data_IF_656551124719
#
_entry.id   IF_656551124719
#
_cell.length_a   1.000
_cell.length_b   1.000
_cell.length_c   1.000
_cell.angle_alpha   90.00
_cell.angle_beta   90.00
_cell.angle_gamma   90.00
#
_symmetry.space_group_name_H-M   'P 1'
#
loop_
_entity.id
_entity.type
_entity.pdbx_description
1 polymer ?
#
# COMPACT_ATOMS: atom_id res chain seq x y z
N UNK A 1 40.43 54.49 -3.35
CA UNK A 1 40.87 54.76 -1.57
C UNK A 1 39.26 55.02 -1.27
N UNK A 2 38.93 53.81 -0.23
CA UNK A 2 37.84 53.65 0.81
C UNK A 2 37.43 55.04 1.01
N UNK A 3 36.09 55.32 1.85
CA UNK A 3 35.69 54.44 2.90
C UNK A 3 33.90 54.66 2.70
N UNK A 4 32.91 53.74 2.57
CA UNK A 4 32.12 53.56 3.72
C UNK A 4 31.42 54.58 4.33
N UNK A 5 29.60 54.55 3.72
CA UNK A 5 28.59 54.24 5.05
C UNK A 5 28.60 55.43 6.51
N UNK A 6 27.32 56.18 6.52
CA UNK A 6 26.40 55.89 7.16
C UNK A 6 25.45 56.97 7.69
N UNK A 7 24.36 56.62 7.92
CA UNK A 7 23.29 57.10 8.72
C UNK A 7 22.42 59.10 8.96
N UNK A 8 21.46 59.14 8.52
CA UNK A 8 20.61 60.21 8.87
C UNK A 8 19.40 59.84 9.73
N UNK A 9 19.33 60.50 10.98
CA UNK A 9 18.48 60.44 11.92
C UNK A 9 17.25 61.52 12.01
N UNK A 10 16.15 61.10 11.95
CA UNK A 10 15.13 61.89 12.53
C UNK A 10 15.17 63.68 12.28
N UNK A 11 13.92 64.14 12.47
CA UNK A 11 12.72 64.51 13.48
C UNK A 11 11.72 65.49 12.75
N UNK A 12 10.64 65.88 13.95
CA UNK A 12 9.57 66.73 13.46
C UNK A 12 8.53 66.49 12.98
N UNK A 13 7.12 66.44 14.05
CA UNK A 13 6.49 67.03 14.80
C UNK A 13 4.95 67.51 14.48
N UNK A 14 4.14 66.74 15.19
CA UNK A 14 3.58 66.93 16.24
C UNK A 14 2.63 68.31 16.01
N UNK A 15 0.74 68.07 16.25
CA UNK A 15 0.35 68.66 17.23
C UNK A 15 -1.09 68.37 17.18
N UNK A 16 -1.75 68.30 18.90
CA UNK A 16 -3.04 67.35 19.03
C UNK A 16 -4.08 68.67 19.39
N UNK A 17 -5.47 67.97 19.28
CA UNK A 17 -6.55 68.64 20.23
C UNK A 17 -7.52 67.64 19.87
N UNK A 18 -8.16 67.71 21.52
CA UNK A 18 -8.85 66.68 22.11
C UNK A 18 -10.28 67.63 22.48
N UNK A 19 -11.36 66.27 22.29
CA UNK A 19 -12.64 66.51 22.70
C UNK A 19 -13.09 65.42 23.18
N UNK A 20 -13.16 65.13 24.80
CA UNK A 20 -14.18 63.83 25.04
C UNK A 20 -16.04 63.61 25.16
N UNK A 21 -16.32 62.76 24.26
CA UNK A 21 -17.29 61.99 25.55
C UNK A 21 -18.10 60.74 24.59
N UNK A 22 -18.54 59.79 24.71
CA UNK A 22 -19.18 58.77 25.20
C UNK A 22 -19.60 57.55 23.83
N UNK A 23 -19.81 56.23 24.33
CA UNK A 23 -20.07 55.55 23.19
C UNK A 23 -21.27 55.56 22.76
N UNK A 24 -21.24 54.68 21.35
CA UNK A 24 -22.44 54.06 20.67
C UNK A 24 -22.42 52.80 20.51
N UNK A 25 -23.63 52.01 21.47
CA UNK A 25 -23.95 51.12 21.27
C UNK A 25 -25.02 50.54 19.39
N UNK A 26 -24.58 49.27 19.06
CA UNK A 26 -25.23 48.61 18.41
C UNK A 26 -25.21 47.98 17.51
N UNK A 27 -26.01 46.64 16.40
CA UNK A 27 -26.36 45.54 17.36
C UNK A 27 -25.35 44.22 16.94
N UNK A 28 -25.89 43.11 17.97
CA UNK A 28 -25.65 41.81 17.70
C UNK A 28 -27.02 41.00 16.86
N UNK A 29 -26.91 40.39 15.90
CA UNK A 29 -27.90 39.33 15.31
C UNK A 29 -27.71 37.97 15.95
N UNK A 30 -28.39 37.57 16.62
CA UNK A 30 -28.50 36.61 16.94
C UNK A 30 -29.65 35.52 15.82
N UNK A 31 -28.98 34.62 15.15
CA UNK A 31 -30.35 33.65 14.70
C UNK A 31 -29.89 32.42 14.97
N UNK A 32 -30.12 31.49 15.34
CA UNK A 32 -31.10 30.40 14.81
C UNK A 32 -30.18 28.94 14.14
N UNK A 33 -29.97 27.77 15.27
CA UNK A 33 -29.85 26.63 14.61
C UNK A 33 -31.41 26.26 14.23
N UNK A 34 -31.55 25.36 12.62
CA UNK A 34 -32.50 24.55 12.72
C UNK A 34 -32.15 23.20 12.69
N UNK A 35 -33.72 22.43 13.64
CA UNK A 35 -33.77 21.11 13.36
C UNK A 35 -34.89 20.66 12.79
N UNK A 36 -34.60 19.95 11.89
CA UNK A 36 -36.05 19.20 11.73
C UNK A 36 -37.05 18.97 10.45
N UNK A 37 -37.20 18.23 9.65
CA UNK A 37 -38.41 17.65 8.75
C UNK A 37 -39.77 18.54 8.18
N UNK A 38 -39.94 18.65 7.35
CA UNK A 38 -40.55 17.87 6.13
C UNK A 38 -40.80 17.92 5.15
N UNK A 39 -40.64 16.64 4.51
CA UNK A 39 -41.86 16.03 3.09
C UNK A 39 -41.73 17.10 1.95
N UNK A 40 -40.79 17.01 0.89
CA UNK A 40 -41.67 17.15 -0.24
C UNK A 40 -41.18 15.72 -1.18
N UNK A 41 -42.40 15.33 -2.16
CA UNK A 41 -41.81 14.15 -2.49
C UNK A 41 -41.58 14.82 -4.26
N UNK A 42 -40.53 13.34 -4.85
CA UNK A 42 -40.57 13.05 -6.04
C UNK A 42 -39.90 13.93 -7.77
N UNK A 43 -38.98 13.58 -7.98
CA UNK A 43 -38.49 13.53 -8.77
C UNK A 43 -36.80 13.15 -8.99
N UNK A 44 -37.49 11.63 -9.20
CA UNK A 44 -36.06 10.78 -10.12
C UNK A 44 -34.61 10.97 -9.92
N UNK A 45 -34.06 9.83 -9.23
CA UNK A 45 -33.46 8.81 -9.87
C UNK A 45 -31.74 9.84 -9.91
N UNK A 46 -31.17 10.03 -9.25
CA UNK A 46 -29.33 10.08 -8.87
C UNK A 46 -29.52 8.59 -7.71
N UNK A 47 -28.35 7.97 -8.29
CA UNK A 47 -27.96 6.95 -7.22
C UNK A 47 -27.09 7.70 -5.83
N UNK A 48 -27.52 8.41 -5.22
CA UNK A 48 -26.63 8.67 -4.10
C UNK A 48 -26.25 7.55 -3.33
N UNK A 49 -24.83 7.53 -4.55
CA UNK A 49 -24.08 6.64 -3.28
C UNK A 49 -23.76 7.40 -1.89
N UNK A 50 -23.40 6.67 -0.88
CA UNK A 50 -23.15 7.26 0.26
C UNK A 50 -22.05 8.20 -0.04
N UNK A 51 -21.68 9.36 0.72
CA UNK A 51 -20.13 9.76 1.22
C UNK A 51 -19.53 8.60 1.50
N UNK A 52 -18.41 8.21 0.81
CA UNK A 52 -17.37 6.99 1.27
C UNK A 52 -16.90 6.95 1.94
N UNK A 53 -17.38 6.96 3.64
CA UNK A 53 -16.37 7.63 4.90
C UNK A 53 -15.22 6.12 4.85
N UNK A 54 -14.12 6.49 5.20
CA UNK A 54 -13.41 5.79 5.44
C UNK A 54 -13.74 3.76 5.43
N UNK A 55 -13.27 3.41 4.83
CA UNK A 55 -13.52 1.61 4.92
C UNK A 55 -12.08 1.06 5.09
N UNK A 56 -11.41 1.45 6.14
CA UNK A 56 -10.17 0.97 7.01
C UNK A 56 -10.45 -0.58 6.96
N UNK A 57 -10.23 -1.48 6.47
CA UNK A 57 -9.82 -3.04 6.52
C UNK A 57 -9.26 -2.94 7.81
N UNK A 58 -8.30 -2.53 8.05
CA UNK A 58 -6.92 -2.61 9.14
C UNK A 58 -6.96 -1.49 9.58
N UNK A 59 -7.36 -1.24 11.12
CA UNK A 59 -7.31 -0.21 11.52
C UNK A 59 -5.62 0.86 12.48
N UNK A 60 -6.16 1.83 12.61
CA UNK A 60 -5.08 2.14 13.68
C UNK A 60 -4.75 1.09 15.14
N UNK A 61 -5.58 0.52 15.18
CA UNK A 61 -5.16 -0.45 16.18
C UNK A 61 -4.46 -1.69 15.84
N UNK A 62 -4.06 -1.56 14.70
CA UNK A 62 -3.72 -2.98 13.81
C UNK A 62 -4.77 -4.22 14.00
N UNK A 63 -5.89 -4.08 13.82
CA UNK A 63 -7.19 -5.21 14.12
C UNK A 63 -7.93 -4.83 12.58
N UNK A 64 -7.86 -6.05 12.68
CA UNK A 64 -8.99 -6.09 10.89
C UNK A 64 -10.41 -6.04 11.12
N UNK A 65 -11.27 -5.14 10.71
CA UNK A 65 -12.44 -5.15 10.86
C UNK A 65 -12.65 -5.15 9.68
N UNK A 66 -13.87 -6.16 9.06
CA UNK A 66 -15.13 -6.74 8.30
C UNK A 66 -16.39 -6.07 7.85
N UNK A 67 -16.93 -5.31 8.97
CA UNK A 67 -18.01 -5.25 8.87
C UNK A 67 -18.74 -3.68 8.36
N UNK A 68 -17.61 -3.06 8.32
CA UNK A 68 -17.66 -1.78 7.34
C UNK A 68 -17.76 -2.28 5.18
N UNK A 69 -16.91 -3.35 5.59
CA UNK A 69 -16.23 -3.54 3.81
C UNK A 69 -17.86 -4.66 3.64
N UNK A 70 -18.43 -5.54 4.19
CA UNK A 70 -18.83 -6.61 3.59
C UNK A 70 -20.28 -5.99 3.06
N UNK A 71 -20.53 -4.77 3.35
CA UNK A 71 -22.16 -4.44 2.39
C UNK A 71 -21.50 -4.26 0.97
N UNK A 72 -20.51 -3.85 1.03
CA UNK A 72 -19.98 -3.70 -0.63
C UNK A 72 -19.71 -4.87 -1.44
N UNK A 73 -19.23 -5.93 -0.86
CA UNK A 73 -18.81 -7.60 -0.96
C UNK A 73 -20.40 -8.03 -1.64
N UNK A 74 -19.77 -8.70 -3.15
CA UNK A 74 -21.27 -9.82 -3.08
C UNK A 74 -20.93 -11.10 -3.29
N UNK A 75 -22.08 -12.25 -3.39
CA UNK A 75 -21.42 -13.57 -3.82
C UNK A 75 -20.74 -13.71 -4.99
N UNK A 76 -19.92 -12.70 -5.59
CA UNK A 76 -19.96 -12.74 -7.12
C UNK A 76 -18.31 -13.60 -6.89
N UNK A 77 -17.98 -14.49 -7.52
CA UNK A 77 -16.38 -15.51 -7.67
C UNK A 77 -15.47 -14.98 -8.75
N UNK A 78 -16.18 -13.96 -9.56
CA UNK A 78 -15.08 -13.61 -10.52
C UNK A 78 -14.95 -11.89 -10.47
N UNK A 79 -13.39 -11.83 -9.31
CA UNK A 79 -12.93 -11.00 -8.61
C UNK A 79 -11.69 -10.68 -8.97
N UNK A 80 -10.69 -9.14 -9.11
CA UNK A 80 -9.64 -9.22 -8.53
C UNK A 80 -9.06 -8.64 -7.60
N UNK A 81 -7.97 -9.09 -6.90
CA UNK A 81 -7.76 -8.04 -5.50
C UNK A 81 -6.47 -7.92 -6.03
N UNK A 82 -6.23 -6.18 -5.75
CA UNK A 82 -4.96 -5.75 -5.86
C UNK A 82 -4.58 -5.03 -4.75
N UNK A 83 -3.89 -5.31 -4.26
CA UNK A 83 -2.62 -5.00 -3.11
C UNK A 83 -1.62 -3.78 -3.37
N UNK A 84 -1.72 -2.52 -2.96
CA UNK A 84 -0.23 -1.89 -3.22
C UNK A 84 0.55 -1.35 -1.84
N UNK A 85 1.81 -1.37 -1.93
CA UNK A 85 3.01 -1.52 -1.04
C UNK A 85 4.10 -0.84 -1.65
N UNK A 86 4.29 0.29 -0.53
CA UNK A 86 6.14 0.80 -0.71
C UNK A 86 5.78 2.09 0.45
N UNK A 87 7.01 2.82 0.06
CA UNK A 87 7.28 4.05 1.34
C UNK A 87 6.46 5.30 1.37
N UNK A 88 7.06 5.80 1.85
CA UNK A 88 6.38 7.36 1.62
C UNK A 88 6.27 8.06 1.08
N UNK A 89 5.28 9.15 -0.22
CA UNK A 89 5.27 9.49 -1.03
C UNK A 89 5.63 8.81 -2.51
N UNK A 90 6.15 7.61 -2.35
CA UNK A 90 5.97 6.73 -3.65
C UNK A 90 4.69 6.85 -4.84
N UNK A 91 3.95 7.39 -4.43
CA UNK A 91 2.91 7.35 -5.03
C UNK A 91 1.28 6.62 -5.28
N UNK A 92 1.37 5.53 -4.48
CA UNK A 92 0.38 4.21 -4.52
C UNK A 92 -0.74 4.76 -4.49
N UNK A 93 -1.35 5.93 -3.29
CA UNK A 93 -2.79 6.26 -3.96
C UNK A 93 -3.09 6.72 -4.79
N UNK A 94 -2.31 7.52 -5.59
CA UNK A 94 -2.29 7.76 -6.75
C UNK A 94 -2.54 6.50 -7.78
N UNK A 95 -1.53 6.38 -8.01
CA UNK A 95 -2.01 4.68 -8.67
C UNK A 95 -3.14 3.83 -8.62
N UNK A 96 -3.52 3.49 -7.50
CA UNK A 96 -4.89 2.99 -7.06
C UNK A 96 -5.68 3.82 -7.81
N UNK A 97 -5.80 4.79 -7.39
CA UNK A 97 -6.69 5.98 -8.03
C UNK A 97 -7.09 5.71 -9.93
N UNK A 98 -6.07 6.05 -10.02
CA UNK A 98 -5.85 5.77 -11.94
C UNK A 98 -6.45 3.94 -12.12
N UNK A 99 -6.04 2.85 -11.54
CA UNK A 99 -6.94 1.77 -12.13
C UNK A 99 -7.95 1.68 -11.49
N UNK A 100 -8.23 2.46 -10.29
CA UNK A 100 -10.04 2.61 -9.85
C UNK A 100 -11.00 3.23 -10.59
N UNK A 101 -9.92 3.81 -12.03
CA UNK A 101 -10.51 4.84 -12.91
C UNK A 101 -11.36 5.77 -12.54
N UNK A 102 -10.51 7.06 -11.60
CA UNK A 102 -10.64 7.80 -11.04
C UNK A 102 -10.56 8.88 -12.24
N UNK A 103 -11.20 9.82 -12.67
CA UNK A 103 -11.35 10.44 -13.60
C UNK A 103 -11.36 12.23 -12.85
N UNK A 104 -10.25 12.77 -12.49
CA UNK A 104 -9.91 14.15 -11.61
C UNK A 104 -10.92 15.31 -12.77
N UNK A 105 -10.90 14.99 -13.75
CA UNK A 105 -11.42 16.13 -15.06
C UNK A 105 -12.88 16.49 -14.38
N UNK A 106 -13.60 15.79 -13.95
CA UNK A 106 -14.96 15.59 -13.76
C UNK A 106 -15.46 16.89 -12.35
N UNK A 107 -15.91 17.45 -12.32
CA UNK A 107 -16.18 18.70 -11.18
C UNK A 107 -16.70 17.87 -10.31
N UNK A 108 -16.63 18.09 -8.95
CA UNK A 108 -17.05 17.62 -7.59
C UNK A 108 -16.93 16.12 -7.28
N UNK A 109 -16.32 15.11 -7.97
CA UNK A 109 -15.65 13.96 -7.61
C UNK A 109 -14.73 13.95 -6.67
N UNK A 110 -14.59 13.32 -5.17
CA UNK A 110 -13.38 13.43 -4.67
C UNK A 110 -13.03 11.96 -5.18
N UNK A 111 -11.41 11.53 -4.94
CA UNK A 111 -10.66 10.80 -5.31
C UNK A 111 -10.88 9.39 -4.31
N UNK A 112 -11.23 8.13 -4.60
CA UNK A 112 -11.32 7.37 -3.68
C UNK A 112 -10.40 6.77 -3.13
N UNK A 113 -8.93 6.98 -3.15
CA UNK A 113 -7.73 6.99 -1.92
C UNK A 113 -7.50 8.50 -2.10
N UNK A 114 -7.23 9.16 -0.29
CA UNK A 114 -6.75 10.48 -0.73
C UNK A 114 -5.39 10.51 -0.79
N UNK A 115 -4.54 11.24 -1.49
CA UNK A 115 -3.45 11.22 -2.10
C UNK A 115 -3.27 12.53 -1.06
N UNK A 116 -1.53 12.82 -0.92
CA UNK A 116 -0.60 13.80 -0.25
C UNK A 116 -1.56 15.04 -0.55
N UNK A 117 -1.76 15.79 -0.07
CA UNK A 117 -1.88 17.12 -0.06
C UNK A 117 -0.75 17.81 0.32
N UNK A 118 -0.40 19.41 -0.01
CA UNK A 118 0.72 19.87 0.22
C UNK A 118 0.73 20.61 1.74
N UNK A 119 -0.26 20.39 2.43
CA UNK A 119 -0.25 21.04 3.91
C UNK A 119 0.01 19.39 4.74
N UNK A 120 -0.33 18.09 4.06
CA UNK A 120 0.35 16.96 4.49
C UNK A 120 1.57 16.66 4.42
N UNK A 121 2.18 17.57 3.26
CA UNK A 121 3.56 17.34 2.61
C UNK A 121 4.41 18.09 3.58
N UNK A 122 3.89 19.15 3.82
CA UNK A 122 4.29 20.51 4.70
C UNK A 122 4.72 20.29 6.25
N UNK A 123 3.21 18.92 6.50
CA UNK A 123 3.65 18.63 7.81
C UNK A 123 4.15 17.41 7.91
N UNK A 124 4.72 16.46 7.33
CA UNK A 124 5.39 15.36 6.83
C UNK A 124 4.74 14.23 7.82
N UNK A 125 3.37 14.20 7.75
CA UNK A 125 2.07 13.28 7.73
C UNK A 125 2.42 12.49 6.89
N UNK A 126 1.71 10.97 7.05
CA UNK A 126 1.36 9.50 6.12
C UNK A 126 -0.35 10.07 5.71
N UNK A 127 -1.04 9.64 4.80
CA UNK A 127 -2.02 10.25 4.37
C UNK A 127 -3.35 8.59 5.11
N UNK A 128 -2.49 7.59 4.99
CA UNK A 128 -3.25 6.34 4.93
C UNK A 128 -2.80 5.53 6.32
N UNK A 129 -3.71 5.22 6.81
CA UNK A 129 -3.37 4.09 8.52
C UNK A 129 -4.37 2.89 8.00
N UNK A 130 -3.13 1.62 8.46
CA UNK A 130 -3.53 0.45 8.16
C UNK A 130 -3.41 0.38 6.79
N UNK A 131 -4.94 -0.20 6.52
CA UNK A 131 -5.44 -0.41 4.95
C UNK A 131 -6.73 0.17 4.72
N UNK A 132 -6.85 0.80 3.64
CA UNK A 132 -7.99 0.93 3.47
C UNK A 132 -8.44 0.42 1.94
N UNK A 133 -9.72 -0.42 1.97
CA UNK A 133 -10.19 -0.78 0.83
C UNK A 133 -10.91 0.00 -0.05
N UNK A 134 -11.73 -0.18 -1.22
CA UNK A 134 -12.64 0.61 -2.20
C UNK A 134 -12.21 -1.07 -3.38
N UNK A 135 -13.81 -0.36 -3.44
CA UNK A 135 -14.57 -1.97 -4.70
C UNK A 135 -15.11 -1.07 -5.85
N UNK A 136 -14.47 -1.26 -7.05
CA UNK A 136 -14.93 -0.23 -8.96
C UNK A 136 -15.92 -1.41 -8.92
N UNK A 137 -16.28 -0.57 -9.97
CA UNK A 137 -17.63 -0.62 -11.05
C UNK A 137 -17.16 -2.23 -11.38
N UNK A 138 -15.80 -2.36 -11.64
CA UNK A 138 -15.67 -3.65 -12.78
C UNK A 138 -15.24 -4.69 -11.55
N UNK A 139 -15.44 -4.92 -10.53
CA UNK A 139 -15.45 -6.03 -9.23
C UNK A 139 -13.91 -6.04 -8.76
N UNK A 140 -13.16 -5.04 -9.41
CA UNK A 140 -11.95 -5.15 -8.75
C UNK A 140 -11.78 -4.30 -7.09
N UNK A 141 -11.32 -5.19 -6.17
CA UNK A 141 -10.97 -4.45 -4.69
C UNK A 141 -9.92 -4.39 -4.27
N UNK A 142 -9.43 -3.08 -4.21
CA UNK A 142 -8.26 -2.41 -4.50
C UNK A 142 -7.60 -2.43 -2.71
N UNK A 143 -6.93 -2.43 -2.37
CA UNK A 143 -6.03 -2.01 -1.04
C UNK A 143 -4.89 -1.21 -1.02
N UNK A 144 -5.41 -0.38 -0.56
CA UNK A 144 -4.19 0.51 -0.12
C UNK A 144 -3.84 0.61 1.25
N UNK A 145 -2.32 0.39 1.42
CA UNK A 145 -1.64 0.34 2.35
C UNK A 145 -0.80 1.10 3.26
N UNK A 146 -1.08 1.67 4.17
CA UNK A 146 0.06 2.53 5.06
C UNK A 146 1.01 2.32 4.12
N UNK A 147 2.04 3.67 4.17
CA UNK A 147 3.68 3.63 3.93
C UNK A 147 4.40 2.49 4.69
N UNK A 148 5.29 1.73 4.01
CA UNK A 148 5.88 1.10 4.71
C UNK A 148 7.62 1.95 5.05
N UNK A 149 8.14 1.87 6.13
CA UNK A 149 9.46 2.66 6.17
C UNK A 149 9.29 4.31 6.64
N UNK A 150 7.85 4.68 7.21
CA UNK A 150 7.34 5.78 7.59
C UNK A 150 7.66 6.06 8.76
N UNK A 151 8.78 7.21 8.95
CA UNK A 151 9.03 8.23 9.73
C UNK A 151 7.95 8.49 10.56
N UNK A 152 6.77 8.94 9.97
CA UNK A 152 5.58 9.23 10.51
C UNK A 152 4.73 8.57 11.38
N UNK A 153 4.71 7.10 10.86
CA UNK A 153 4.30 6.17 11.97
C UNK A 153 4.79 5.84 12.64
N UNK A 154 6.12 6.08 12.47
CA UNK A 154 7.04 5.36 13.95
C UNK A 154 6.86 6.21 14.66
N UNK A 155 6.70 7.79 14.49
CA UNK A 155 6.76 8.42 15.73
C UNK A 155 4.96 9.00 16.13
N UNK A 156 4.14 8.35 15.39
CA UNK A 156 2.57 8.36 15.98
C UNK A 156 2.78 6.93 16.71
N UNK A 157 3.52 5.90 16.71
CA UNK A 157 3.44 4.45 17.62
C UNK A 157 4.12 5.05 18.88
N UNK A 158 5.19 5.80 18.66
CA UNK A 158 6.48 5.50 19.99
C UNK A 158 5.96 6.53 20.96
N UNK A 159 6.25 5.47 22.28
CA UNK A 159 5.78 6.05 23.29
C UNK A 159 7.17 6.61 23.95
N UNK A 160 6.88 7.67 24.80
CA UNK A 160 7.87 8.66 25.48
C UNK A 160 9.33 7.52 25.83
N UNK A 161 8.71 6.94 26.20
CA UNK A 161 9.88 5.64 26.90
C UNK A 161 10.80 4.69 25.69
N UNK A 162 10.15 5.29 24.39
CA UNK A 162 10.54 4.37 23.27
C UNK A 162 9.97 3.10 22.90
N UNK A 163 8.79 2.88 23.43
CA UNK A 163 8.37 1.67 23.34
C UNK A 163 7.04 1.76 22.33
N UNK A 164 6.51 1.13 21.55
CA UNK A 164 5.34 1.06 21.13
C UNK A 164 4.04 1.14 21.75
N UNK A 165 3.24 1.69 20.90
CA UNK A 165 1.85 2.21 21.61
C UNK A 165 0.97 0.95 21.36
N UNK A 166 1.18 0.32 20.31
CA UNK A 166 0.69 -0.84 19.51
C UNK A 166 0.87 -2.16 20.14
N UNK A 167 0.19 -3.13 20.79
CA UNK A 167 0.55 -3.59 21.70
C UNK A 167 1.61 -5.14 20.67
N UNK A 168 1.96 -6.01 21.08
CA UNK A 168 2.42 -7.62 20.37
C UNK A 168 1.41 -8.16 20.34
N UNK A 169 1.38 -9.40 19.83
CA UNK A 169 -0.07 -10.29 19.87
C UNK A 169 0.93 -11.52 20.83
N UNK A 170 1.83 -11.45 21.47
CA UNK A 170 2.81 -12.02 22.39
C UNK A 170 2.70 -11.58 23.89
N UNK A 171 2.19 -10.03 23.51
CA UNK A 171 2.35 -9.79 25.19
C UNK A 171 3.49 -9.05 25.36
N UNK A 172 4.31 -8.97 25.29
CA UNK A 172 5.90 -8.59 24.86
C UNK A 172 5.56 -7.24 24.49
N UNK A 173 6.77 -6.07 25.15
CA UNK A 173 6.68 -5.05 24.78
C UNK A 173 7.75 -4.72 24.15
N UNK A 174 7.62 -4.59 22.87
CA UNK A 174 8.59 -4.19 21.78
C UNK A 174 9.38 -2.34 21.33
N UNK A 175 10.15 -2.02 21.62
CA UNK A 175 10.89 -1.15 20.66
C UNK A 175 9.42 -0.37 19.75
N UNK A 176 9.37 0.50 19.71
CA UNK A 176 8.84 1.10 18.68
C UNK A 176 9.17 0.69 17.17
N UNK A 177 10.77 0.89 17.11
CA UNK A 177 11.70 0.49 16.07
C UNK A 177 11.21 -0.67 15.75
N UNK A 178 11.29 -2.04 16.16
CA UNK A 178 10.85 -3.31 15.98
C UNK A 178 9.52 -3.48 15.65
N UNK A 179 8.80 -3.19 16.58
CA UNK A 179 7.19 -2.92 16.46
C UNK A 179 6.95 -2.63 15.13
N UNK A 180 7.70 -1.30 14.44
CA UNK A 180 7.17 -0.66 13.16
C UNK A 180 7.96 -1.45 12.20
N UNK A 181 8.96 -2.24 12.12
CA UNK A 181 9.49 -2.99 11.51
C UNK A 181 8.61 -4.38 10.69
N UNK A 182 8.80 -4.70 12.01
CA UNK A 182 7.18 -6.21 12.08
C UNK A 182 6.07 -6.10 11.30
N UNK A 183 5.70 -4.82 11.70
CA UNK A 183 4.67 -4.34 11.30
C UNK A 183 4.34 -4.04 9.59
N UNK A 184 5.62 -3.53 9.09
CA UNK A 184 5.90 -3.72 7.43
C UNK A 184 5.90 -5.31 6.80
N UNK A 185 6.77 -5.91 7.78
CA UNK A 185 6.79 -7.37 7.50
C UNK A 185 5.28 -7.94 7.32
N UNK A 186 4.38 -8.07 8.29
CA UNK A 186 3.22 -8.12 8.72
C UNK A 186 2.46 -7.77 7.26
N UNK A 187 1.75 -6.41 7.19
CA UNK A 187 2.07 -5.96 5.87
C UNK A 187 2.06 -6.66 4.39
N UNK A 188 3.31 -6.64 4.25
CA UNK A 188 4.17 -7.44 3.35
C UNK A 188 3.34 -8.53 3.09
N UNK A 189 3.58 -9.77 4.06
CA UNK A 189 3.24 -10.96 4.04
C UNK A 189 1.65 -11.27 4.27
N UNK A 190 0.80 -10.69 4.92
CA UNK A 190 -0.97 -10.25 4.72
C UNK A 190 -0.99 -10.39 2.97
N UNK A 191 -0.60 -8.98 2.37
CA UNK A 191 -0.68 -8.46 0.90
C UNK A 191 -0.24 -9.88 -0.43
N UNK A 192 0.78 -10.41 0.19
CA UNK A 192 1.30 -11.60 -0.69
C UNK A 192 0.66 -12.91 -0.57
N UNK A 193 -0.08 -12.85 0.53
CA UNK A 193 -1.13 -14.26 0.95
C UNK A 193 -2.45 -13.77 0.41
N UNK A 194 -3.01 -12.64 0.39
CA UNK A 194 -4.55 -12.12 -0.23
C UNK A 194 -4.97 -11.65 -1.28
N UNK A 195 -3.77 -11.00 -2.21
CA UNK A 195 -4.07 -10.46 -3.43
C UNK A 195 -3.92 -11.25 -4.72
N UNK A 196 -4.26 -10.96 -5.45
CA UNK A 196 -4.21 -11.44 -6.86
C UNK A 196 -2.74 -10.97 -7.81
N UNK A 197 -2.97 -9.48 -7.41
CA UNK A 197 -1.98 -8.36 -7.95
C UNK A 197 -0.94 -7.84 -6.38
N UNK A 198 0.40 -7.78 -6.27
CA UNK A 198 0.93 -6.97 -5.21
C UNK A 198 1.52 -5.93 -6.46
N UNK A 199 0.99 -4.91 -6.41
CA UNK A 199 1.95 -3.64 -6.77
C UNK A 199 2.92 -3.10 -5.91
N UNK A 200 4.00 -3.40 -6.04
CA UNK A 200 5.19 -2.90 -5.26
C UNK A 200 5.83 -1.53 -5.97
N UNK A 201 5.54 -0.50 -5.03
CA UNK A 201 5.96 1.22 -5.60
C UNK A 201 6.84 1.73 -4.78
N UNK A 202 7.80 2.02 -5.20
CA UNK A 202 9.19 2.78 -5.34
C UNK A 202 9.13 3.93 -6.00
N UNK A 203 10.44 4.53 -5.46
CA UNK A 203 10.81 6.27 -5.80
C UNK A 203 12.46 5.69 -6.54
N UNK A 204 12.10 6.46 -7.75
CA UNK A 204 13.47 6.27 -8.71
C UNK A 204 13.98 4.79 -8.72
N UNK A 205 15.09 4.50 -9.39
CA UNK A 205 15.63 3.51 -9.71
C UNK A 205 16.45 2.95 -8.57
N UNK A 206 16.48 3.21 -7.18
CA UNK A 206 17.58 2.58 -6.64
C UNK A 206 17.40 2.94 -5.08
N UNK A 207 15.90 1.92 -5.06
CA UNK A 207 15.12 1.37 -4.13
C UNK A 207 15.72 -0.11 -3.35
N UNK A 208 16.64 -0.38 -3.24
CA UNK A 208 17.03 -2.09 -2.67
C UNK A 208 16.36 -1.85 -1.60
N UNK A 209 15.84 -1.31 -0.72
CA UNK A 209 15.18 -1.41 0.87
C UNK A 209 14.22 -2.43 0.57
N UNK A 210 13.08 -1.90 -0.74
CA UNK A 210 12.05 -2.58 -1.02
C UNK A 210 12.07 -3.73 -1.64
N UNK A 211 13.30 -4.11 -2.59
CA UNK A 211 13.48 -5.15 -2.75
C UNK A 211 14.14 -6.05 -1.72
N UNK A 212 14.37 -6.12 -0.62
CA UNK A 212 15.34 -6.59 0.29
C UNK A 212 13.66 -7.07 1.22
N UNK A 213 12.89 -5.58 1.27
CA UNK A 213 11.63 -5.82 2.08
C UNK A 213 10.74 -7.40 1.37
N UNK A 214 10.69 -6.96 0.21
CA UNK A 214 9.79 -8.13 -0.41
C UNK A 214 10.97 -9.33 -0.33
N UNK A 215 12.01 -9.70 -0.74
CA UNK A 215 12.63 -10.85 0.16
C UNK A 215 12.19 -11.41 1.13
N UNK A 216 12.36 -10.01 2.55
CA UNK A 216 11.97 -10.86 3.50
C UNK A 216 10.69 -11.45 3.92
N UNK A 217 9.98 -10.85 3.04
CA UNK A 217 8.12 -11.20 2.85
C UNK A 217 8.12 -12.64 2.05
N UNK A 218 8.97 -12.82 1.07
CA UNK A 218 8.63 -14.34 0.41
C UNK A 218 9.44 -15.48 1.44
N UNK A 219 10.54 -14.40 2.45
CA UNK A 219 10.72 -16.02 3.50
C UNK A 219 10.31 -15.92 4.67
N UNK A 220 9.56 -14.52 4.68
CA UNK A 220 8.47 -15.12 6.13
C UNK A 220 7.22 -15.36 6.02
N UNK A 221 6.47 -15.41 4.56
CA UNK A 221 5.45 -16.20 4.60
C UNK A 221 4.94 -17.48 4.98
N UNK A 222 5.90 -18.18 5.09
CA UNK A 222 5.84 -19.58 5.12
C UNK A 222 4.76 -20.32 6.15
N UNK A 223 3.90 -21.45 6.09
CA UNK A 223 3.06 -21.57 6.83
C UNK A 223 1.55 -20.54 7.02
N UNK A 224 1.64 -19.65 5.93
CA UNK A 224 0.51 -19.18 5.62
C UNK A 224 -0.24 -19.54 4.63
N UNK A 225 -1.68 -20.20 5.04
CA UNK A 225 -2.37 -21.23 4.30
C UNK A 225 -3.21 -20.27 2.89
N UNK A 226 -3.67 -20.88 1.68
CA UNK A 226 -4.54 -19.82 0.58
C UNK A 226 -5.74 -19.67 1.18
N UNK A 227 -5.77 -18.49 0.53
CA UNK A 227 -7.39 -17.65 0.65
C UNK A 227 -8.48 -19.12 1.02
N UNK A 228 -8.54 -19.75 -0.08
CA UNK A 228 -9.70 -20.50 -0.61
C UNK A 228 -9.74 -21.69 0.82
N UNK A 229 -8.47 -21.97 1.68
CA UNK A 229 -8.42 -23.36 2.32
C UNK A 229 -8.16 -23.14 4.02
N UNK A 230 -8.81 -21.99 4.61
CA UNK A 230 -8.81 -21.41 5.74
C UNK A 230 -8.96 -22.45 6.66
N UNK A 231 -10.43 -22.70 6.40
CA UNK A 231 -11.28 -23.69 6.82
C UNK A 231 -10.61 -25.03 7.42
N UNK A 232 -9.65 -25.57 6.75
CA UNK A 232 -8.62 -26.51 7.49
C UNK A 232 -7.47 -26.38 8.46
N UNK A 233 -6.99 -25.11 8.46
CA UNK A 233 -5.88 -24.27 9.54
C UNK A 233 -6.71 -24.67 10.89
N UNK A 234 -7.82 -24.58 10.65
CA UNK A 234 -8.62 -25.04 12.46
C UNK A 234 -8.71 -26.09 12.86
N UNK A 235 -8.60 -27.12 12.34
CA UNK A 235 -8.55 -27.82 12.58
C UNK A 235 -7.01 -29.43 12.97
N UNK A 236 -6.27 -28.51 12.26
CA UNK A 236 -4.78 -28.80 12.14
C UNK A 236 -3.81 -28.32 13.17
N UNK A 237 -4.21 -26.80 13.84
CA UNK A 237 -3.73 -26.33 14.85
C UNK A 237 -4.32 -27.10 16.54
N UNK A 238 -5.19 -28.00 16.41
CA UNK A 238 -5.87 -28.75 17.43
C UNK A 238 -5.12 -30.25 17.73
N UNK A 239 -4.45 -30.75 16.57
CA UNK A 239 -3.78 -32.11 16.62
C UNK A 239 -2.51 -32.50 17.07
N UNK A 240 -1.49 -30.87 17.41
CA UNK A 240 0.09 -31.26 17.89
C UNK A 240 -0.03 -31.93 19.27
N UNK A 241 -0.56 -32.83 18.99
CA UNK A 241 -0.12 -33.91 20.39
C UNK A 241 -0.31 -35.65 19.66
N UNK A 242 1.13 -35.93 19.23
CA UNK A 242 1.67 -37.71 18.78
C UNK A 242 0.80 -37.72 18.08
N UNK A 243 2.20 -37.72 16.93
CA UNK A 243 2.61 -39.24 16.19
C UNK A 243 3.17 -38.62 15.05
N UNK A 244 5.14 -38.60 15.69
CA UNK A 244 5.88 -39.15 13.87
C UNK A 244 5.54 -40.70 13.09
N UNK A 245 5.81 -40.34 11.63
CA UNK A 245 5.29 -41.43 10.43
C UNK A 245 3.83 -40.97 9.85
N UNK A 246 3.99 -40.34 8.55
CA UNK A 246 3.84 -40.32 7.52
C UNK A 246 4.10 -39.28 6.32
N UNK A 247 5.07 -39.63 5.87
CA UNK A 247 6.09 -39.11 4.69
C UNK A 247 4.98 -38.72 3.37
N UNK A 248 3.78 -38.39 3.67
CA UNK A 248 2.56 -37.71 2.71
C UNK A 248 2.17 -36.26 3.39
N UNK A 249 2.70 -35.69 4.04
CA UNK A 249 2.45 -34.15 4.10
C UNK A 249 1.65 -33.89 2.69
N UNK A 250 1.04 -33.81 2.11
CA UNK A 250 0.53 -32.84 1.17
C UNK A 250 1.13 -31.29 1.62
N UNK A 251 2.07 -31.16 0.68
CA UNK A 251 2.59 -29.91 0.73
C UNK A 251 1.14 -29.03 0.80
N UNK A 252 0.97 -28.36 2.01
CA UNK A 252 -0.26 -27.32 1.85
C UNK A 252 0.10 -26.53 0.88
N UNK A 253 -0.26 -26.00 -0.41
CA UNK A 253 0.07 -25.21 -1.67
C UNK A 253 0.21 -23.52 -1.25
N UNK A 254 0.81 -23.15 -1.03
CA UNK A 254 1.01 -21.69 -0.47
C UNK A 254 1.06 -20.58 -1.45
N UNK A 255 -0.18 -20.50 -1.78
CA UNK A 255 -0.76 -19.19 -2.44
C UNK A 255 0.47 -17.86 -2.41
N UNK A 256 0.95 -17.28 -3.28
CA UNK A 256 1.24 -16.71 -3.84
C UNK A 256 0.36 -15.18 -4.57
N UNK A 257 0.63 -13.89 -4.04
CA UNK A 257 0.35 -12.02 -5.59
C UNK A 257 1.22 -12.56 -6.57
N UNK A 258 1.12 -12.16 -7.44
CA UNK A 258 1.91 -11.82 -8.88
C UNK A 258 2.51 -10.27 -8.35
N UNK A 259 3.60 -10.57 -7.76
CA UNK A 259 4.25 -8.68 -7.74
C UNK A 259 4.18 -8.06 -9.37
N UNK A 260 4.02 -6.82 -9.04
CA UNK A 260 4.66 -5.88 -10.11
C UNK A 260 5.41 -4.64 -9.46
N UNK A 261 6.98 -4.11 -9.96
CA UNK A 261 7.90 -3.47 -9.72
C UNK A 261 7.23 -2.09 -10.38
N UNK A 262 6.84 -1.10 -9.69
CA UNK A 262 6.44 0.25 -9.97
C UNK A 262 7.37 1.32 -9.92
N UNK A 263 8.29 1.81 -10.17
CA UNK A 263 9.25 2.83 -10.34
C UNK A 263 8.92 4.05 -10.45
N UNK A 264 8.47 5.02 -10.15
CA UNK A 264 7.89 6.09 -9.75
C UNK A 264 8.31 7.79 -9.66
N UNK A 265 8.35 8.53 -10.47
CA UNK A 265 9.01 9.81 -10.58
C UNK A 265 10.92 9.98 -10.93
N UNK A 266 10.30 8.95 -12.10
CA UNK A 266 11.70 8.51 -12.74
C UNK A 266 12.00 9.84 -13.43
N UNK A 267 13.21 10.78 -13.45
CA UNK A 267 13.75 11.58 -14.25
C UNK A 267 14.32 11.42 -15.57
N UNK A 268 13.80 11.72 -16.38
CA UNK A 268 14.79 11.81 -17.91
C UNK A 268 15.66 11.25 -18.12
N UNK A 269 16.83 11.25 -17.82
CA UNK A 269 18.04 10.25 -17.24
C UNK A 269 18.04 9.10 -17.15
N UNK A 270 17.16 8.64 -15.96
CA UNK A 270 17.18 7.61 -15.73
C UNK A 270 16.00 6.50 -16.82
N UNK A 271 15.10 7.44 -17.38
CA UNK A 271 14.01 7.11 -18.53
C UNK A 271 14.86 6.51 -19.88
N UNK A 272 16.08 6.52 -19.46
CA UNK A 272 16.87 5.62 -21.44
C UNK A 272 16.97 4.29 -20.95
N UNK A 273 16.49 4.03 -22.67
CA UNK A 273 15.98 2.29 -22.40
C UNK A 273 17.33 1.42 -22.16
N UNK A 274 18.43 1.43 -22.37
CA UNK A 274 20.02 1.34 -21.46
C UNK A 274 19.21 1.29 -20.02
N UNK A 275 19.48 2.46 -19.37
CA UNK A 275 19.07 2.75 -17.86
C UNK A 275 18.10 1.40 -16.98
N UNK A 276 16.86 1.19 -18.01
CA UNK A 276 15.12 0.29 -18.00
C UNK A 276 16.03 -1.42 -18.15
N UNK A 277 16.31 -1.29 -19.09
CA UNK A 277 17.27 -2.64 -19.37
C UNK A 277 18.04 -3.34 -18.31
N UNK A 278 19.10 -2.36 -17.56
CA UNK A 278 19.95 -2.56 -16.43
C UNK A 278 19.36 -2.72 -15.58
N UNK A 279 18.09 -2.07 -15.09
CA UNK A 279 17.40 -2.12 -13.96
C UNK A 279 16.23 -3.30 -14.24
N UNK A 280 16.03 -3.75 -14.74
CA UNK A 280 14.94 -4.96 -15.32
C UNK A 280 15.74 -6.23 -15.36
N UNK A 281 16.99 -5.67 -16.16
CA UNK A 281 18.38 -7.06 -15.28
C UNK A 281 18.43 -7.08 -14.01
N UNK A 282 19.03 -6.50 -13.36
CA UNK A 282 19.22 -6.18 -12.15
C UNK A 282 18.23 -6.94 -11.07
N UNK A 283 16.88 -6.37 -11.33
CA UNK A 283 15.67 -6.89 -10.57
C UNK A 283 15.34 -8.34 -10.82
N UNK A 284 15.75 -9.07 -12.01
CA UNK A 284 15.40 -10.54 -12.24
C UNK A 284 16.38 -11.18 -11.31
N UNK A 285 17.98 -10.99 -11.45
CA UNK A 285 18.53 -11.29 -10.71
C UNK A 285 19.22 -10.54 -9.05
N UNK A 286 17.98 -10.16 -8.61
CA UNK A 286 17.92 -9.84 -7.33
C UNK A 286 16.76 -10.73 -6.52
N UNK A 287 16.04 -11.46 -7.75
CA UNK A 287 14.70 -12.00 -7.25
C UNK A 287 14.97 -13.35 -7.96
N UNK A 288 15.64 -14.13 -8.35
CA UNK A 288 16.33 -15.31 -9.12
C UNK A 288 16.20 -16.42 -8.37
N UNK A 289 16.31 -16.38 -6.34
CA UNK A 289 16.03 -17.59 -5.87
C UNK A 289 14.56 -17.65 -5.51
N UNK A 290 13.98 -16.35 -5.75
CA UNK A 290 12.85 -15.91 -5.15
C UNK A 290 11.63 -16.55 -5.41
N UNK A 291 10.20 -17.01 -4.66
CA UNK A 291 9.30 -17.59 -4.90
C UNK A 291 8.06 -16.86 -6.04
N UNK A 292 8.39 -15.23 -6.07
CA UNK A 292 7.84 -14.32 -6.68
C UNK A 292 8.53 -14.57 -8.23
N UNK A 293 10.00 -15.10 -8.58
CA UNK A 293 10.41 -15.19 -9.85
C UNK A 293 10.16 -16.54 -10.21
N UNK A 294 9.42 -17.43 -9.55
CA UNK A 294 8.73 -19.12 -9.78
C UNK A 294 7.21 -18.67 -10.67
N UNK A 295 6.60 -17.91 -10.24
CA UNK A 295 5.41 -17.37 -10.37
C UNK A 295 5.24 -17.51 -12.50
N UNK A 296 6.24 -16.54 -12.99
CA UNK A 296 5.96 -16.30 -14.33
C UNK A 296 6.22 -17.70 -14.63
N UNK A 297 7.03 -18.47 -14.86
CA UNK A 297 7.18 -19.48 -15.58
C UNK A 297 5.75 -20.05 -15.42
N UNK A 298 4.56 -20.49 -14.39
CA UNK A 298 3.86 -21.52 -14.28
C UNK A 298 2.71 -21.24 -15.26
N UNK A 299 2.51 -19.86 -16.26
CA UNK A 299 1.63 -19.38 -16.99
C UNK A 299 1.86 -19.99 -18.54
N UNK A 300 3.40 -20.91 -18.78
CA UNK A 300 3.20 -21.66 -20.11
C UNK A 300 2.91 -22.49 -19.59
N UNK A 301 1.68 -23.23 -20.78
CA UNK A 301 2.00 -24.86 -21.12
C UNK A 301 2.66 -25.35 -21.21
N UNK A 302 3.03 -26.44 -20.30
CA UNK A 302 3.86 -27.54 -20.11
C UNK A 302 3.23 -28.43 -21.44
N UNK A 303 3.45 -28.18 -22.78
CA UNK A 303 3.45 -28.92 -23.96
C UNK A 303 4.62 -30.28 -23.41
N UNK A 304 3.58 -31.54 -22.88
CA UNK A 304 4.59 -32.60 -23.20
C UNK A 304 5.19 -32.73 -24.60
N UNK A 305 6.80 -32.69 -24.50
CA UNK A 305 7.49 -33.25 -26.24
C UNK A 305 8.73 -33.15 -25.64
N UNK A 306 8.89 -34.67 -25.16
CA UNK A 306 10.43 -35.19 -25.42
C UNK A 306 11.58 -34.72 -24.87
N UNK A 307 11.64 -35.57 -23.67
CA UNK A 307 13.09 -35.15 -22.80
C UNK A 307 14.30 -35.61 -23.24
N UNK A 308 14.93 -34.68 -24.29
CA UNK A 308 16.50 -34.51 -24.83
C UNK A 308 17.23 -34.06 -23.40
N UNK A 309 18.49 -35.20 -23.07
CA UNK A 309 19.10 -34.83 -21.56
C UNK A 309 20.33 -33.94 -22.36
N UNK A 310 20.30 -32.76 -23.57
CA UNK A 310 21.38 -32.33 -22.94
C UNK A 310 20.73 -30.49 -23.92
N UNK A 311 20.26 -30.21 -22.55
CA UNK A 311 20.31 -28.20 -22.88
C UNK A 311 21.55 -27.83 -21.60
N UNK A 312 22.49 -26.84 -22.42
CA UNK A 312 22.97 -26.07 -21.65
C UNK A 312 22.23 -25.27 -20.41
N UNK A 313 23.21 -25.37 -19.40
CA UNK A 313 21.96 -25.03 -18.12
C UNK A 313 22.81 -23.27 -17.98
N UNK A 314 22.95 -22.53 -19.07
CA UNK A 314 23.94 -21.68 -19.19
C UNK A 314 22.75 -20.47 -19.98
N UNK A 315 21.79 -20.90 -20.42
CA UNK A 315 20.93 -20.28 -21.28
C UNK A 315 19.40 -20.12 -21.11
N UNK A 316 18.92 -19.99 -19.63
CA UNK A 316 17.68 -20.14 -18.88
C UNK A 316 17.97 -18.21 -18.61
N UNK A 317 16.53 -17.80 -20.01
CA UNK A 317 16.72 -16.28 -19.53
C UNK A 317 15.81 -15.90 -18.07
N UNK A 318 16.74 -15.27 -17.37
CA UNK A 318 15.87 -15.17 -16.36
C UNK A 318 14.40 -14.37 -16.16
N UNK A 319 13.55 -15.22 -15.31
CA UNK A 319 12.34 -14.73 -15.65
C UNK A 319 12.22 -13.53 -15.73
N UNK A 320 11.45 -12.93 -16.43
CA UNK A 320 11.20 -11.74 -16.50
C UNK A 320 10.25 -11.10 -15.24
N UNK A 321 10.46 -10.55 -14.32
CA UNK A 321 9.55 -9.87 -13.06
C UNK A 321 8.77 -8.68 -14.05
N UNK A 322 7.96 -8.39 -13.91
CA UNK A 322 6.83 -7.44 -14.67
C UNK A 322 7.39 -5.88 -13.65
N UNK A 323 8.31 -5.33 -14.44
CA UNK A 323 8.29 -3.90 -14.14
C UNK A 323 7.72 -2.95 -15.19
N UNK A 324 7.26 -1.39 -13.95
CA UNK A 324 6.39 -0.25 -14.98
C UNK A 324 7.64 0.62 -14.10
N UNK A 325 7.74 1.44 -15.36
CA UNK A 325 8.38 2.68 -14.96
C UNK A 325 7.38 4.35 -15.20
N UNK A 326 7.16 4.90 -14.20
CA UNK A 326 6.34 6.12 -14.27
C UNK A 326 7.64 7.19 -14.25
N UNK A 327 7.37 8.04 -15.17
CA UNK A 327 8.04 9.68 -15.23
C UNK A 327 7.15 10.44 -14.35
N UNK A 328 8.43 11.55 -13.69
CA UNK A 328 8.15 12.27 -12.68
C UNK A 328 6.77 13.59 -13.57
N UNK A 329 5.84 13.70 -13.13
CA UNK A 329 4.53 14.43 -13.21
C UNK A 329 5.26 16.02 -13.71
N UNK A 330 5.12 16.32 -14.73
CA UNK A 330 5.87 17.62 -14.87
C UNK A 330 5.07 18.56 -14.98
N UNK A 331 4.21 20.06 -14.52
CA UNK A 331 2.88 20.96 -15.17
C UNK A 331 3.47 21.80 -15.91
N UNK A 332 5.08 21.86 -16.69
CA UNK A 332 5.06 22.21 -17.34
C UNK A 332 5.34 20.87 -19.09
N UNK A 333 4.45 20.44 -19.29
CA UNK A 333 4.79 19.62 -20.47
C UNK A 333 4.75 20.66 -21.75
N UNK A 334 5.58 21.81 -21.50
CA UNK A 334 5.58 22.46 -22.90
C UNK A 334 6.78 22.89 -23.29
N UNK A 335 7.82 22.36 -22.56
CA UNK A 335 9.38 22.36 -23.59
C UNK A 335 10.24 20.80 -23.22
N UNK A 336 10.06 20.05 -24.32
CA UNK A 336 10.61 18.99 -24.69
C UNK A 336 10.97 17.62 -23.95
N UNK A 337 9.52 17.09 -23.75
CA UNK A 337 9.80 15.95 -23.32
C UNK A 337 10.44 14.51 -24.24
N UNK A 338 11.45 14.06 -23.65
CA UNK A 338 12.03 13.53 -24.52
C UNK A 338 11.11 11.88 -24.58
N UNK A 339 10.35 11.97 -23.49
CA UNK A 339 9.51 11.11 -23.22
C UNK A 339 8.21 10.84 -23.43
N UNK A 340 7.85 9.57 -22.79
CA UNK A 340 5.96 9.37 -22.30
C UNK A 340 5.19 10.33 -21.66
N UNK A 341 4.62 11.32 -21.72
CA UNK A 341 3.74 11.74 -20.81
C UNK A 341 3.23 10.51 -18.89
N UNK A 342 3.67 11.45 -17.65
CA UNK A 342 3.17 10.54 -16.50
C UNK A 342 1.38 10.01 -17.14
N UNK A 343 0.42 10.62 -17.33
CA UNK A 343 -0.75 10.50 -17.69
C UNK A 343 -0.57 9.10 -18.61
N UNK A 344 0.19 9.14 -19.58
CA UNK A 344 -0.52 8.43 -20.63
C UNK A 344 0.44 7.16 -19.90
N UNK A 345 2.20 7.02 -19.57
CA UNK A 345 1.94 5.78 -18.78
C UNK A 345 1.55 5.28 -17.25
N UNK A 346 1.29 6.13 -16.99
CA UNK A 346 -0.06 5.71 -15.50
C UNK A 346 -1.16 4.91 -16.90
N UNK A 347 -1.59 5.63 -17.69
CA UNK A 347 -2.69 4.68 -17.95
C UNK A 347 -2.25 3.31 -18.85
N UNK A 348 -1.45 3.44 -18.89
CA UNK A 348 -0.58 1.92 -19.70
C UNK A 348 -0.27 1.26 -18.77
N UNK A 349 -0.04 1.50 -17.56
CA UNK A 349 0.18 0.67 -15.99
C UNK A 349 -1.15 -0.12 -15.73
N UNK A 350 -1.74 0.62 -16.06
CA UNK A 350 -3.67 0.56 -15.66
C UNK A 350 -4.39 -0.57 -16.67
N UNK A 351 -3.99 -0.35 -17.79
CA UNK A 351 -4.16 -1.39 -18.62
C UNK A 351 -3.37 -2.67 -19.02
N UNK A 352 -2.59 -2.65 -18.66
CA UNK A 352 -1.48 -3.68 -18.31
C UNK A 352 -2.19 -4.97 -17.49
N UNK A 353 -2.11 -3.83 -15.62
CA UNK A 353 -2.58 -4.54 -14.50
C UNK A 353 -3.86 -5.13 -14.61
N UNK A 354 -5.01 -4.71 -15.25
CA UNK A 354 -6.29 -5.13 -15.57
C UNK A 354 -6.22 -6.05 -16.71
N UNK A 355 -5.59 -5.94 -17.56
CA UNK A 355 -5.19 -7.79 -18.70
C UNK A 355 -4.32 -8.71 -17.79
N UNK A 356 -3.61 -8.86 -16.78
CA UNK A 356 -2.73 -9.33 -16.50
C UNK A 356 -3.23 -11.10 -15.90
N UNK A 357 -3.51 -11.86 -16.40
CA UNK A 357 -3.53 -13.43 -16.19
C UNK A 357 -3.13 -13.99 -14.63
N UNK A 358 -3.32 -13.46 -13.68
CA UNK A 358 -3.18 -13.73 -11.90
C UNK A 358 -3.19 -15.39 -11.83
N UNK A 359 -2.61 -16.41 -11.34
CA UNK A 359 -2.65 -17.44 -10.24
C UNK A 359 -4.06 -17.24 -9.24
N UNK A 360 -5.13 -18.01 -10.12
CA UNK A 360 -6.44 -18.51 -9.49
C UNK A 360 -6.01 -19.04 -7.52
N UNK A 361 -6.89 -18.20 -6.45
CA UNK A 361 -6.85 -19.43 -5.57
C UNK A 361 -6.94 -20.67 -5.78
N UNK A 362 -6.42 -22.03 -4.91
CA UNK A 362 -6.79 -23.16 -5.06
C UNK A 362 -8.03 -23.77 -5.43
N UNK A 363 -9.27 -22.98 -4.69
CA UNK A 363 -10.64 -22.81 -5.23
C UNK A 363 -11.59 -21.00 -5.86
N UNK A 364 -12.34 -21.63 -6.21
CA UNK A 364 -13.08 -20.74 -6.41
C UNK A 364 -13.90 -19.98 -4.68
N UNK A 365 -14.10 -18.97 -4.85
CA UNK A 365 -14.36 -18.06 -3.31
C UNK A 365 -14.97 -16.84 -4.07
N UNK A 366 -16.08 -16.57 -3.18
CA UNK A 366 -16.97 -15.26 -3.11
C UNK A 366 -16.17 -14.33 -2.47
N UNK A 367 -16.49 -13.25 -3.30
CA UNK A 367 -15.75 -11.74 -2.30
C UNK A 367 -15.89 -11.94 -0.94
N UNK A 368 -17.36 -12.03 -0.31
CA UNK A 368 -17.63 -11.98 0.74
C UNK A 368 -16.72 -13.23 1.74
N UNK A 369 -16.47 -14.49 0.85
CA UNK A 369 -15.88 -15.75 1.50
C UNK A 369 -14.20 -14.93 1.93
N UNK A 370 -13.55 -14.14 0.30
CA UNK A 370 -12.39 -13.68 0.49
C UNK A 370 -12.12 -12.91 1.74
N UNK A 371 -13.03 -12.03 1.89
CA UNK A 371 -12.88 -11.00 3.19
C UNK A 371 -13.09 -11.95 4.54
N UNK A 372 -13.77 -12.89 4.87
CA UNK A 372 -13.71 -13.58 5.86
C UNK A 372 -12.65 -14.68 6.03
N UNK A 373 -12.03 -15.35 5.09
CA UNK A 373 -10.70 -16.12 4.92
C UNK A 373 -9.76 -15.30 5.14
N UNK A 374 -9.58 -13.41 4.27
CA UNK A 374 -8.27 -12.82 4.50
C UNK A 374 -8.46 -12.40 6.21
N UNK A 375 -9.71 -12.04 7.10
CA UNK A 375 -9.44 -11.72 8.58
C UNK A 375 -9.05 -12.92 9.18
N UNK A 376 -9.02 -14.27 8.86
CA UNK A 376 -8.56 -15.43 9.19
C UNK A 376 -7.24 -15.36 9.15
N UNK A 377 -6.49 -14.82 7.75
CA UNK A 377 -5.24 -14.67 7.54
C UNK A 377 -4.45 -13.77 8.23
N UNK A 378 -4.92 -12.81 8.70
CA UNK A 378 -4.58 -11.83 9.28
C UNK A 378 -4.10 -12.19 10.72
N UNK A 379 -4.93 -12.79 11.37
CA UNK A 379 -4.66 -13.44 12.77
C UNK A 379 -3.40 -14.10 12.35
N UNK A 380 -3.37 -15.48 11.50
CA UNK A 380 -2.38 -16.48 11.41
C UNK A 380 -0.64 -15.50 11.42
N UNK A 381 -0.96 -14.70 10.27
CA UNK A 381 0.10 -13.45 10.06
C UNK A 381 0.88 -12.94 11.42
N UNK A 382 -0.40 -12.19 12.32
CA UNK A 382 -0.09 -11.57 13.49
C UNK A 382 0.51 -12.73 15.12
N UNK A 383 0.39 -13.76 14.68
CA UNK A 383 0.32 -15.29 15.46
C UNK A 383 1.35 -15.93 15.14
N UNK A 384 1.97 -15.14 13.38
CA UNK A 384 3.35 -16.31 12.75
C UNK A 384 4.01 -16.64 13.75
N UNK A 385 4.72 -17.75 14.06
CA UNK A 385 5.92 -18.49 14.97
C UNK A 385 7.09 -18.24 14.30
N UNK A 386 7.39 -18.37 13.21
CA UNK A 386 8.30 -17.93 11.70
C UNK A 386 8.47 -16.19 11.90
N UNK A 387 7.45 -15.04 11.90
CA UNK A 387 7.90 -13.83 12.19
C UNK A 387 8.19 -13.73 13.53
N UNK A 388 7.78 -14.24 14.79
CA UNK A 388 8.08 -14.38 15.88
C UNK A 388 9.90 -14.66 16.46
N UNK A 389 10.07 -15.73 15.66
CA UNK A 389 11.50 -15.75 15.51
C UNK A 389 12.49 -15.08 15.14
N UNK A 390 11.86 -14.65 13.63
CA UNK A 390 12.80 -13.30 13.13
C UNK A 390 12.95 -12.16 13.82
N UNK A 391 11.55 -12.08 15.04
CA UNK A 391 11.75 -10.64 15.61
C UNK A 391 12.68 -10.61 16.72
N UNK A 392 12.72 -12.32 17.34
CA UNK A 392 13.74 -12.41 18.43
C UNK A 392 15.35 -12.63 17.77
N UNK A 393 15.45 -12.81 16.42
CA UNK A 393 16.45 -12.87 16.03
C UNK A 393 17.33 -11.29 15.36
N UNK A 394 16.32 -10.37 15.36
CA UNK A 394 16.20 -9.16 14.91
C UNK A 394 17.15 -8.16 16.73
N UNK A 395 16.44 -8.88 17.82
CA UNK A 395 16.28 -8.24 18.88
C UNK A 395 17.96 -8.83 19.12
N UNK A 396 18.22 -9.92 19.52
CA UNK A 396 19.62 -10.84 19.25
C UNK A 396 21.06 -10.31 18.47
N UNK A 397 20.51 -9.59 17.67
CA UNK A 397 21.67 -8.58 16.79
C UNK A 397 21.98 -8.34 17.21
N UNK A 398 20.69 -6.94 18.13
CA UNK A 398 21.63 -5.92 18.72
C UNK A 398 21.75 -4.56 17.87
N UNK A 399 20.85 -4.99 16.59
CA UNK A 399 19.57 -3.86 15.76
C UNK A 399 18.82 -2.73 16.92
N UNK A 400 17.87 -3.82 17.79
CA UNK A 400 17.03 -2.98 17.96
C UNK A 400 17.00 -3.04 19.68
N UNK A 401 18.24 -2.60 20.00
CA UNK A 401 18.44 -2.42 21.59
C UNK A 401 17.55 -1.71 22.30
N UNK A 402 16.80 -2.47 23.64
CA UNK A 402 15.75 -1.34 24.06
C UNK A 402 16.66 -0.21 25.12
#
# INVERSE_FOLDING_TARGET
>A
MADTINTATSSSSSSSASSTSTPSVAPKILLAKPVSSTVDSTSHLRSRAPSLGSLNLISDSWDLHTERVLPFLTENTDFTVIGIIGPPGSGKSTVLNEIYGFDGTSPGMLAPFATHSEETRATARHCTTGIELRVSAERLILLDTQPIFSPSILAEMMRPDGTSAIPSSNGEVLSADLAHELMCIQLGVFLASTCHVLLVVTEGIHDVNMWHQMLTVDLLKHGIPDPSSTSSYSQASNLVSDKENNDNLDAVEEYLACPVFVHTKLRDKDMSPLRITQLKKTLSQYFSSSSFARMVHGNTPKDHSDEHPDTDISQLSPADLDLFVLPRSCEDDLQGAMYESFTTSLGKLRDQVLAMKCQPFAKAISEREWLRNSARIWEIVKNSPVIAEYSKTLQDSGMFRR
#
